data_IF_862810614671
#
_entry.id   IF_862810614671
#
_cell.length_a   1.000
_cell.length_b   1.000
_cell.length_c   1.000
_cell.angle_alpha   90.00
_cell.angle_beta   90.00
_cell.angle_gamma   90.00
#
_symmetry.space_group_name_H-M   'P 1'
#
loop_
_entity.id
_entity.type
_entity.pdbx_description
1 polymer ?
#
# COMPACT_ATOMS: atom_id res chain seq x y z
N UNK A 1 11.90 -4.80 -27.23
CA UNK A 1 11.41 -3.98 -26.22
C UNK A 1 11.63 -4.75 -25.00
N UNK A 2 12.71 -4.55 -24.13
CA UNK A 2 12.85 -5.07 -22.81
C UNK A 2 11.88 -4.25 -21.79
N UNK A 3 10.88 -5.18 -21.43
CA UNK A 3 10.29 -5.29 -20.27
C UNK A 3 10.95 -4.61 -18.98
N UNK A 4 11.82 -3.79 -18.51
CA UNK A 4 11.93 -3.55 -17.42
C UNK A 4 11.32 -3.72 -16.61
N UNK A 5 11.03 -4.73 -15.66
CA UNK A 5 10.09 -5.13 -14.66
C UNK A 5 10.57 -4.40 -13.36
N UNK A 6 9.83 -3.41 -13.48
CA UNK A 6 9.78 -2.69 -11.77
C UNK A 6 10.21 -3.59 -11.01
N UNK A 7 11.21 -3.59 -10.52
CA UNK A 7 11.33 -4.91 -8.96
C UNK A 7 10.25 -4.69 -8.00
N UNK A 8 9.19 -4.75 -7.54
CA UNK A 8 8.53 -5.20 -6.43
C UNK A 8 9.28 -5.48 -5.54
N UNK A 9 9.03 -4.68 -4.09
CA UNK A 9 9.85 -5.18 -2.97
C UNK A 9 9.11 -6.87 -2.47
N UNK A 10 9.54 -7.36 -1.92
CA UNK A 10 8.99 -8.54 -1.01
C UNK A 10 7.85 -8.49 -0.52
N UNK A 11 7.81 -7.35 -0.10
CA UNK A 11 6.71 -7.19 1.29
C UNK A 11 5.32 -6.57 0.06
N UNK A 12 5.49 -5.73 -0.70
CA UNK A 12 4.77 -5.44 -1.35
C UNK A 12 3.95 -6.83 -2.39
N UNK A 13 4.85 -7.59 -2.84
CA UNK A 13 4.80 -8.85 -3.72
C UNK A 13 3.91 -9.70 -2.67
N UNK A 14 4.43 -9.81 -1.66
CA UNK A 14 3.12 -10.36 0.16
C UNK A 14 2.21 -9.77 -0.11
N UNK A 15 1.86 -8.65 0.34
CA UNK A 15 0.50 -7.94 0.59
C UNK A 15 -0.43 -8.07 -0.86
N UNK A 16 0.20 -8.03 -2.07
CA UNK A 16 -0.89 -8.30 -2.84
C UNK A 16 -1.20 -9.75 -2.98
N UNK A 17 -0.33 -10.95 -3.21
CA UNK A 17 -0.47 -12.29 -3.46
C UNK A 17 -1.87 -12.38 -2.17
N UNK A 18 -1.31 -11.97 -0.95
CA UNK A 18 -2.26 -12.30 0.38
C UNK A 18 -3.51 -11.66 0.19
N UNK A 19 -3.94 -10.44 -0.36
CA UNK A 19 -5.03 -9.64 -0.90
C UNK A 19 -5.99 -11.05 -1.74
N UNK A 20 -5.23 -11.10 -2.88
CA UNK A 20 -5.34 -11.83 -4.18
C UNK A 20 -6.40 -12.86 -3.38
N UNK A 21 -5.39 -13.78 -2.63
CA UNK A 21 -5.76 -15.27 -1.96
C UNK A 21 -6.72 -15.61 -1.63
N UNK A 22 -7.09 -14.74 -0.63
CA UNK A 22 -8.33 -13.90 0.19
C UNK A 22 -9.88 -13.36 -0.74
N UNK A 23 -9.52 -13.37 -1.73
CA UNK A 23 -10.20 -12.80 -2.81
C UNK A 23 -10.99 -11.02 -2.71
N UNK A 24 -10.42 -10.37 -1.84
CA UNK A 24 -10.11 -8.96 -1.57
C UNK A 24 -10.18 -8.21 -2.75
N UNK A 25 -10.62 -7.46 -3.00
CA UNK A 25 -10.71 -6.03 -4.12
C UNK A 25 -9.72 -5.58 -3.68
N UNK A 26 -8.41 -5.02 -4.83
CA UNK A 26 -7.36 -4.47 -4.45
C UNK A 26 -7.16 -3.48 -6.14
N UNK A 27 -6.73 -2.31 -5.98
CA UNK A 27 -5.77 -1.77 -6.97
C UNK A 27 -4.51 -1.60 -7.56
N UNK A 28 -3.09 -2.42 -7.97
CA UNK A 28 -2.17 -1.88 -7.42
C UNK A 28 -1.79 -0.59 -8.05
N UNK A 29 -1.27 0.22 -7.18
CA UNK A 29 -0.91 1.74 -8.07
C UNK A 29 0.56 2.12 -7.82
N UNK A 30 1.54 0.91 -7.15
CA UNK A 30 2.97 1.18 -7.24
C UNK A 30 3.65 1.05 -8.70
N UNK A 31 2.61 1.77 -9.91
CA UNK A 31 3.37 1.67 -10.82
C UNK A 31 3.50 3.08 -11.76
N UNK A 32 2.17 3.93 -11.14
CA UNK A 32 1.63 5.14 -10.98
C UNK A 32 2.76 6.09 -10.24
N UNK A 33 3.92 6.72 -10.89
CA UNK A 33 5.04 7.49 -9.88
C UNK A 33 3.89 8.97 -9.32
N UNK A 34 4.43 9.31 -8.43
CA UNK A 34 3.85 10.93 -8.06
C UNK A 34 2.62 10.76 -7.64
N UNK A 35 1.45 8.98 -7.66
CA UNK A 35 0.44 9.30 -6.61
C UNK A 35 0.37 9.13 -5.37
N UNK A 36 1.13 8.92 -4.88
CA UNK A 36 1.27 8.93 -3.51
C UNK A 36 1.14 7.98 -2.23
N UNK A 37 0.89 6.66 -3.05
CA UNK A 37 0.51 5.59 -2.41
C UNK A 37 1.05 4.34 -3.17
N UNK A 38 0.90 3.12 -2.50
CA UNK A 38 0.98 1.95 -3.57
C UNK A 38 -0.19 1.14 -4.51
N UNK A 39 -1.33 1.08 -3.25
CA UNK A 39 -2.60 0.45 -3.04
C UNK A 39 -3.65 0.77 -2.85
N UNK A 40 -4.66 0.80 -3.70
CA UNK A 40 -6.04 1.40 -3.56
C UNK A 40 -7.12 0.39 -3.28
N UNK A 41 -7.46 0.12 -2.30
CA UNK A 41 -8.36 -0.37 -1.06
C UNK A 41 -9.94 -0.08 -1.06
N UNK A 42 -10.41 -0.77 -0.47
CA UNK A 42 -11.58 -0.52 0.48
C UNK A 42 -11.67 -1.08 1.92
N UNK A 43 -11.79 -0.82 3.14
CA UNK A 43 -12.20 -1.13 4.19
C UNK A 43 -13.48 -2.09 4.32
N UNK A 44 -13.95 -2.43 5.32
CA UNK A 44 -14.73 -4.15 5.29
C UNK A 44 -16.23 -3.19 5.43
N UNK A 45 -16.14 -1.68 6.30
CA UNK A 45 -17.69 -1.30 5.97
C UNK A 45 -17.60 -0.43 4.49
N UNK A 46 -16.82 -0.40 3.76
CA UNK A 46 -17.17 -0.18 2.24
C UNK A 46 -16.15 1.38 1.82
N UNK A 47 -15.36 2.08 2.59
CA UNK A 47 -14.89 3.47 2.88
C UNK A 47 -13.40 3.07 1.52
N UNK A 48 -13.60 3.74 0.54
CA UNK A 48 -11.66 3.15 0.16
C UNK A 48 -10.44 3.51 1.51
N UNK A 49 -9.61 3.11 0.90
CA UNK A 49 -8.51 3.18 1.36
C UNK A 49 -6.91 2.90 0.73
N UNK A 50 -6.09 4.26 1.08
CA UNK A 50 -5.14 4.78 0.41
C UNK A 50 -3.73 3.76 1.44
N UNK A 51 -3.43 3.07 0.53
CA UNK A 51 -2.29 2.24 1.58
C UNK A 51 -0.77 2.58 1.04
N UNK A 52 0.10 2.74 1.56
CA UNK A 52 1.57 3.36 1.16
C UNK A 52 1.79 1.89 1.97
N UNK A 53 2.93 1.56 1.53
CA UNK A 53 4.09 -0.23 1.95
C UNK A 53 5.17 0.69 1.98
N UNK A 54 5.63 0.54 3.24
CA UNK A 54 7.14 0.56 3.44
C UNK A 54 8.00 -0.84 4.18
N UNK A 55 8.53 -0.98 3.58
CA UNK A 55 9.69 -2.63 4.12
C UNK A 55 9.79 -2.07 5.75
N UNK A 56 9.87 -3.12 6.34
CA UNK A 56 10.61 -3.54 7.46
C UNK A 56 12.16 -2.85 7.34
N UNK A 57 12.69 -2.49 8.37
CA UNK A 57 14.06 -1.65 8.31
C UNK A 57 14.31 -0.50 9.01
N UNK A 58 15.54 0.17 9.17
CA UNK A 58 16.15 1.20 9.31
C UNK A 58 14.90 2.56 9.35
N UNK A 59 14.87 3.54 10.37
CA UNK A 59 13.64 4.84 9.99
C UNK A 59 14.01 5.25 8.41
N UNK A 60 15.32 5.38 8.14
CA UNK A 60 14.65 6.23 6.55
C UNK A 60 14.42 5.35 5.69
N UNK A 61 14.04 3.71 5.64
CA UNK A 61 12.96 3.59 5.02
C UNK A 61 11.63 3.56 5.31
N UNK A 62 11.23 3.74 6.51
CA UNK A 62 10.24 4.17 6.66
C UNK A 62 9.76 5.94 6.04
N UNK A 63 10.51 6.23 6.25
CA UNK A 63 10.66 7.84 5.75
C UNK A 63 9.48 8.21 4.37
N UNK A 64 9.06 9.11 4.40
CA UNK A 64 7.80 9.47 3.52
C UNK A 64 8.40 10.13 2.38
N UNK A 65 8.09 9.77 0.98
CA UNK A 65 8.43 11.01 0.17
C UNK A 65 7.58 11.74 -0.05
N UNK A 66 7.53 12.56 -0.59
CA UNK A 66 6.80 14.30 -0.91
C UNK A 66 5.41 13.41 -1.01
N UNK A 67 5.46 12.95 -2.35
CA UNK A 67 3.91 12.80 -2.52
C UNK A 67 3.20 12.07 -2.03
N UNK A 68 3.93 11.04 -0.73
CA UNK A 68 3.32 10.00 0.04
C UNK A 68 2.68 11.33 1.36
N UNK A 69 3.85 12.27 1.77
CA UNK A 69 3.40 12.49 2.65
C UNK A 69 1.94 13.91 1.88
N UNK A 70 1.85 14.41 0.72
CA UNK A 70 1.05 15.29 0.20
C UNK A 70 0.02 14.43 0.61
N UNK A 71 -0.14 12.92 0.24
CA UNK A 71 -1.00 12.08 0.01
C UNK A 71 -2.18 11.99 1.24
N UNK A 72 -0.70 11.89 2.75
CA UNK A 72 -1.87 11.59 3.75
C UNK A 72 -1.89 13.23 4.29
N UNK A 73 -1.56 14.02 4.39
CA UNK A 73 -2.35 15.75 4.14
C UNK A 73 -3.64 15.67 4.24
N UNK A 74 -3.60 15.61 2.78
CA UNK A 74 -4.82 15.53 1.86
C UNK A 74 -6.28 14.66 2.47
N UNK A 75 -5.51 13.54 2.89
CA UNK A 75 -6.64 11.67 3.07
C UNK A 75 -6.28 11.48 4.42
N UNK A 76 -6.10 12.20 5.67
CA UNK A 76 -5.49 11.77 6.63
C UNK A 76 -6.71 10.53 7.27
N UNK A 77 -7.59 10.45 7.12
CA UNK A 77 -8.75 9.50 7.60
C UNK A 77 -8.40 7.96 6.38
N UNK A 78 -8.27 8.29 4.77
CA UNK A 78 -7.93 7.28 4.40
C UNK A 78 -6.81 7.04 3.78
N UNK A 79 -6.06 7.40 4.12
CA UNK A 79 -3.97 7.37 3.92
C UNK A 79 -3.68 6.17 5.38
N UNK A 80 -3.82 4.78 5.33
CA UNK A 80 -2.67 3.77 5.54
C UNK A 80 -1.06 3.84 5.90
N UNK A 81 -0.40 3.54 6.16
CA UNK A 81 1.38 3.29 5.70
C UNK A 81 0.64 1.74 6.84
N UNK A 82 1.33 0.82 5.79
CA UNK A 82 1.47 -0.61 6.71
C UNK A 82 2.93 -1.55 5.56
N UNK A 83 3.40 -2.74 6.37
CA UNK A 83 4.52 -3.14 6.35
C UNK A 83 4.34 -4.17 6.36
N UNK A 84 3.85 -5.16 6.50
CA UNK A 84 3.42 -6.66 6.14
C UNK A 84 1.76 -7.30 5.62
N UNK A 85 1.23 -8.04 5.15
CA UNK A 85 0.13 -8.93 5.44
C UNK A 85 -0.68 -8.44 6.80
N UNK A 86 -0.17 -9.00 7.72
CA UNK A 86 -1.10 -8.91 8.96
C UNK A 86 -1.52 -7.24 8.91
N UNK A 87 -0.54 -6.52 9.19
CA UNK A 87 -0.80 -5.32 9.29
C UNK A 87 -1.59 -4.52 8.47
N UNK A 88 -1.33 -4.50 7.17
CA UNK A 88 -2.49 -4.61 5.88
C UNK A 88 -4.06 -5.24 6.19
N UNK A 89 -3.99 -6.59 7.19
CA UNK A 89 -5.57 -6.93 7.09
C UNK A 89 -6.33 -6.28 8.69
N UNK A 90 -5.71 -5.73 9.35
CA UNK A 90 -5.81 -4.56 10.16
C UNK A 90 -6.50 -3.56 9.84
N UNK A 91 -5.31 -3.07 8.99
CA UNK A 91 -5.99 -2.02 8.18
C UNK A 91 -6.89 -1.84 7.41
N UNK A 92 -7.85 -3.15 7.00
CA UNK A 92 -9.03 -3.05 6.35
C UNK A 92 -9.59 -3.50 7.17
N UNK A 93 -10.09 -3.81 8.10
CA UNK A 93 -10.52 -4.07 9.20
C UNK A 93 -11.06 -5.57 9.46
N UNK A 94 -10.07 -6.17 8.67
CA UNK A 94 -10.40 -8.28 8.92
C UNK A 94 -9.81 -8.58 9.76
N UNK A 95 -9.04 -8.01 10.68
CA UNK A 95 -8.47 -8.42 12.01
C UNK A 95 -8.75 -7.48 13.34
#
# INVERSE_FOLDING_TARGET
MTRYACKFDATHVEITKGLKRIGWWFHDCARYPGLGFDILTKHKDGFPLLLEIKNPGPPSSQKLTESEQGMLEAFPQFFRIVSSLDHTLAAIGLT
#
